data_IF_633332760140
#
_entry.id   IF_633332760140
#
_cell.length_a   1.000
_cell.length_b   1.000
_cell.length_c   1.000
_cell.angle_alpha   90.00
_cell.angle_beta   90.00
_cell.angle_gamma   90.00
#
_symmetry.space_group_name_H-M   'P 1'
#
loop_
_entity.id
_entity.type
_entity.pdbx_description
1 polymer ?
#
# COMPACT_ATOMS: atom_id res chain seq x y z
N UNK A 1 14.04 -12.87 75.66
CA UNK A 1 14.68 -11.46 76.15
C UNK A 1 15.27 -10.94 74.85
N UNK A 2 14.04 -9.56 74.62
CA UNK A 2 13.48 -8.68 75.25
C UNK A 2 12.37 -7.69 74.52
N UNK A 3 11.27 -7.53 75.14
CA UNK A 3 10.14 -7.34 74.84
C UNK A 3 10.33 -5.75 74.16
N UNK A 4 8.88 -5.13 73.35
CA UNK A 4 8.61 -3.82 73.49
C UNK A 4 8.75 -3.01 72.64
N UNK A 5 7.79 -2.77 71.17
CA UNK A 5 6.84 -2.18 71.36
C UNK A 5 6.38 -1.33 70.15
N UNK A 6 4.59 -1.41 69.80
CA UNK A 6 3.55 -0.93 69.30
C UNK A 6 4.00 0.47 68.22
N UNK A 7 3.76 0.54 67.02
CA UNK A 7 2.59 0.78 66.37
C UNK A 7 1.77 0.59 65.08
N UNK A 8 0.68 0.27 64.87
CA UNK A 8 -0.06 -0.17 63.95
C UNK A 8 -0.20 0.98 62.89
N UNK A 9 -0.25 1.60 62.11
CA UNK A 9 -0.67 2.36 61.02
C UNK A 9 -2.14 2.01 60.26
N UNK A 10 -3.03 1.93 60.38
CA UNK A 10 -4.58 1.08 60.05
C UNK A 10 -5.27 2.52 59.76
N UNK A 11 -4.86 3.29 58.47
CA UNK A 11 -5.70 4.40 58.44
C UNK A 11 -7.31 3.94 57.27
N UNK A 12 -8.19 3.57 58.32
CA UNK A 12 -9.68 3.30 58.48
C UNK A 12 -9.94 5.10 57.20
N UNK A 13 -10.38 4.53 56.14
CA UNK A 13 -11.56 5.68 55.10
C UNK A 13 -12.58 4.88 55.75
N UNK A 14 -13.45 6.17 56.40
CA UNK A 14 -15.00 6.30 56.47
C UNK A 14 -15.48 7.83 55.87
N UNK A 15 -16.49 7.82 55.50
CA UNK A 15 -16.41 8.77 54.49
C UNK A 15 -17.03 9.91 54.84
N UNK A 16 -16.53 11.22 54.76
CA UNK A 16 -16.37 12.79 54.99
C UNK A 16 -17.60 12.84 53.82
N UNK A 17 -19.05 13.30 54.48
CA UNK A 17 -20.37 14.40 54.20
C UNK A 17 -19.61 15.46 53.29
N UNK A 18 -20.93 15.76 51.93
CA UNK A 18 -21.09 16.84 51.53
C UNK A 18 -19.66 17.98 51.35
N UNK A 19 -19.13 18.10 50.16
CA UNK A 19 -18.99 19.59 49.50
C UNK A 19 -19.97 19.67 48.73
N UNK A 20 -20.46 20.87 49.54
CA UNK A 20 -21.32 22.34 48.74
C UNK A 20 -20.35 23.22 48.87
N UNK A 21 -20.48 24.18 47.71
CA UNK A 21 -19.87 24.84 47.00
C UNK A 21 -19.20 25.61 48.00
N UNK A 22 -18.05 25.93 47.96
CA UNK A 22 -17.60 27.43 49.11
C UNK A 22 -17.06 28.55 48.42
N UNK A 23 -18.50 29.33 48.67
CA UNK A 23 -18.16 30.51 48.08
C UNK A 23 -17.28 31.32 48.73
N UNK A 24 -16.02 32.28 48.03
CA UNK A 24 -15.19 32.96 48.90
C UNK A 24 -15.81 34.23 48.29
N UNK A 25 -16.32 34.90 48.76
CA UNK A 25 -16.66 36.42 48.81
C UNK A 25 -17.00 37.40 50.06
N UNK A 26 -16.30 38.43 50.03
CA UNK A 26 -16.67 39.32 51.09
C UNK A 26 -17.58 40.00 51.69
N UNK A 27 -17.53 39.93 53.00
CA UNK A 27 -18.42 40.71 53.72
C UNK A 27 -17.74 41.96 53.52
N UNK A 28 -18.82 42.55 52.91
CA UNK A 28 -18.64 43.62 52.79
C UNK A 28 -20.19 44.63 52.18
N UNK A 29 -20.89 45.05 53.24
CA UNK A 29 -21.39 46.53 52.98
C UNK A 29 -22.61 46.66 51.72
N UNK A 30 -23.85 46.03 51.62
CA UNK A 30 -24.72 47.01 51.26
C UNK A 30 -26.69 46.32 51.40
N UNK A 31 -26.84 46.38 52.29
CA UNK A 31 -28.59 46.11 52.33
C UNK A 31 -28.92 47.38 52.76
N UNK A 32 -29.47 47.97 51.31
CA UNK A 32 -30.00 49.14 51.61
C UNK A 32 -31.52 48.97 52.75
N UNK A 33 -31.40 49.10 53.62
CA UNK A 33 -32.30 49.02 54.89
C UNK A 33 -33.12 50.38 54.64
N UNK A 34 -34.83 50.11 54.20
CA UNK A 34 -35.27 51.53 54.01
C UNK A 34 -36.05 51.46 55.20
N UNK A 35 -35.72 52.16 55.90
CA UNK A 35 -36.48 52.79 56.85
C UNK A 35 -37.36 53.84 56.99
N UNK A 36 -38.71 53.37 56.51
CA UNK A 36 -39.71 55.03 56.42
C UNK A 36 -40.18 54.73 57.90
N UNK A 37 -40.32 55.89 58.80
CA UNK A 37 -40.84 56.54 59.76
C UNK A 37 -40.79 55.89 61.33
N UNK A 38 -40.07 55.63 61.84
CA UNK A 38 -40.21 56.33 63.46
C UNK A 38 -41.10 57.58 63.82
N UNK A 39 -42.14 57.73 64.14
CA UNK A 39 -42.31 58.99 64.58
C UNK A 39 -41.62 59.25 66.05
N UNK A 40 -40.82 60.68 65.78
CA UNK A 40 -40.00 60.79 67.12
C UNK A 40 -40.28 62.67 67.36
N UNK A 41 -40.71 63.34 67.62
CA UNK A 41 -41.20 64.87 67.83
C UNK A 41 -41.62 65.10 69.29
N UNK A 42 -40.69 65.59 69.94
CA UNK A 42 -40.81 66.18 71.43
C UNK A 42 -40.94 67.60 70.57
N UNK A 43 -42.38 67.97 71.51
CA UNK A 43 -43.25 69.38 71.49
C UNK A 43 -42.55 70.57 71.17
N UNK A 44 -43.10 71.40 70.20
CA UNK A 44 -42.97 73.03 69.83
C UNK A 44 -43.86 73.56 69.17
N UNK A 45 -45.15 73.67 69.73
CA UNK A 45 -45.88 74.93 69.08
C UNK A 45 -46.95 75.05 67.47
N UNK A 46 -48.25 74.85 67.51
CA UNK A 46 -49.07 76.02 66.89
C UNK A 46 -49.12 75.69 65.19
N UNK A 47 -50.50 75.49 64.97
CA UNK A 47 -50.59 75.33 63.65
C UNK A 47 -52.11 74.62 63.53
N UNK A 48 -53.32 75.02 63.34
CA UNK A 48 -54.62 74.33 63.28
C UNK A 48 -55.28 74.20 61.73
N UNK A 49 -55.76 73.07 61.04
CA UNK A 49 -57.30 72.38 60.56
C UNK A 49 -56.19 71.85 59.21
N UNK A 50 -56.79 71.25 58.19
CA UNK A 50 -57.70 70.91 57.77
C UNK A 50 -58.06 68.85 57.44
N UNK A 51 -59.08 68.92 57.68
CA UNK A 51 -59.70 66.88 57.10
C UNK A 51 -59.60 66.48 56.01
N UNK A 52 -59.31 65.80 55.52
CA UNK A 52 -60.49 64.60 54.46
C UNK A 52 -60.54 65.10 53.33
N UNK A 53 -59.86 64.34 52.03
CA UNK A 53 -60.74 63.85 51.54
C UNK A 53 -59.89 62.49 50.06
N UNK A 54 -60.62 61.83 50.10
CA UNK A 54 -60.70 60.38 49.47
C UNK A 54 -60.08 60.75 48.26
N UNK A 55 -58.96 59.22 47.20
CA UNK A 55 -58.88 59.70 45.96
C UNK A 55 -59.41 59.78 44.56
N UNK A 56 -59.27 60.71 43.62
CA UNK A 56 -60.05 60.51 42.51
C UNK A 56 -59.45 60.15 41.44
N UNK A 57 -59.62 59.80 40.25
CA UNK A 57 -59.48 58.74 39.01
C UNK A 57 -58.26 60.50 38.39
N UNK A 58 -57.23 59.61 38.03
CA UNK A 58 -56.19 59.99 37.57
C UNK A 58 -55.98 60.18 36.29
N UNK A 59 -56.52 60.92 35.35
CA UNK A 59 -56.64 60.97 33.78
C UNK A 59 -55.14 61.64 32.85
N UNK A 60 -54.63 60.47 32.10
CA UNK A 60 -53.51 60.61 32.08
C UNK A 60 -53.78 61.35 30.47
N UNK A 61 -53.13 62.46 30.16
CA UNK A 61 -52.86 63.50 29.29
C UNK A 61 -51.94 62.87 28.55
N UNK A 62 -51.67 63.22 26.98
CA UNK A 62 -50.53 62.64 25.92
C UNK A 62 -49.10 63.27 26.52
N UNK A 63 -49.35 64.09 27.08
CA UNK A 63 -47.56 64.85 27.67
C UNK A 63 -47.35 63.46 29.22
N UNK A 64 -48.37 62.89 29.64
CA UNK A 64 -47.97 61.88 30.59
C UNK A 64 -47.21 60.77 29.76
N UNK A 65 -48.04 60.17 28.90
CA UNK A 65 -47.65 59.09 28.01
C UNK A 65 -46.13 59.10 27.47
N UNK A 66 -45.93 60.45 26.95
CA UNK A 66 -44.66 60.88 26.36
C UNK A 66 -43.62 60.77 27.18
N UNK A 67 -43.81 61.49 28.65
CA UNK A 67 -42.75 61.47 29.55
C UNK A 67 -42.60 60.42 30.11
N UNK A 68 -43.23 59.20 30.10
CA UNK A 68 -43.27 57.65 30.21
C UNK A 68 -42.45 57.11 29.17
N UNK A 69 -42.84 57.36 27.90
CA UNK A 69 -41.80 56.74 27.15
C UNK A 69 -40.63 57.16 26.82
N UNK A 70 -40.57 58.75 27.48
CA UNK A 70 -38.88 59.26 27.27
C UNK A 70 -38.33 58.53 29.08
N UNK A 71 -38.63 58.33 29.67
CA UNK A 71 -38.47 57.24 30.94
C UNK A 71 -37.94 56.28 30.58
N UNK A 72 -38.78 55.34 29.89
CA UNK A 72 -38.72 54.29 29.35
C UNK A 72 -37.80 54.05 28.30
N UNK A 73 -37.74 54.66 27.51
CA UNK A 73 -36.09 55.12 26.79
C UNK A 73 -34.98 55.74 27.16
N UNK A 74 -35.41 56.22 28.26
CA UNK A 74 -33.86 56.20 29.37
C UNK A 74 -33.69 55.31 29.67
N UNK A 75 -34.66 54.44 30.61
CA UNK A 75 -34.40 53.10 31.43
C UNK A 75 -33.66 52.14 30.16
N UNK A 76 -34.02 52.02 29.27
CA UNK A 76 -33.60 51.03 27.81
C UNK A 76 -32.52 51.35 27.86
N UNK A 77 -32.18 52.89 27.49
CA UNK A 77 -30.37 53.18 27.13
C UNK A 77 -29.50 53.11 27.90
N UNK A 78 -29.67 53.27 29.59
CA UNK A 78 -29.13 52.95 31.00
C UNK A 78 -28.65 50.90 30.53
N UNK A 79 -29.65 50.28 30.30
CA UNK A 79 -29.96 48.86 30.20
C UNK A 79 -28.76 48.55 29.39
N UNK A 80 -29.27 49.26 27.85
CA UNK A 80 -28.25 48.78 27.09
C UNK A 80 -26.79 49.09 27.10
N UNK A 81 -26.67 50.43 27.82
CA UNK A 81 -24.83 50.71 28.22
C UNK A 81 -24.39 49.80 29.31
N UNK A 82 -25.13 49.23 29.84
CA UNK A 82 -25.01 48.20 30.67
C UNK A 82 -24.59 47.05 30.02
N UNK A 83 -25.23 46.17 29.28
CA UNK A 83 -25.04 44.95 28.63
C UNK A 83 -24.21 45.19 27.82
N UNK A 84 -23.82 46.31 27.58
CA UNK A 84 -22.37 46.82 26.60
C UNK A 84 -21.43 46.89 27.05
N UNK A 85 -21.13 47.31 28.63
CA UNK A 85 -20.35 47.20 29.34
C UNK A 85 -20.13 45.26 29.75
N UNK A 86 -21.04 44.62 30.07
CA UNK A 86 -20.62 43.44 30.53
C UNK A 86 -20.51 42.98 29.13
N UNK A 87 -20.74 43.02 28.26
CA UNK A 87 -20.07 42.37 26.80
C UNK A 87 -18.34 42.49 27.28
N UNK A 88 -17.77 44.12 27.16
CA UNK A 88 -17.42 44.13 26.64
C UNK A 88 -15.90 43.30 28.33
N UNK A 89 -16.76 43.26 29.00
CA UNK A 89 -15.97 42.78 30.67
C UNK A 89 -15.77 41.07 30.21
N UNK A 90 -16.93 40.02 29.51
CA UNK A 90 -16.73 38.81 29.18
C UNK A 90 -15.62 38.89 28.38
N UNK A 91 -15.79 39.57 27.23
CA UNK A 91 -14.76 39.84 25.99
C UNK A 91 -13.15 39.88 26.78
N UNK A 92 -13.02 40.78 27.84
CA UNK A 92 -11.91 40.72 28.48
C UNK A 92 -11.62 39.39 29.24
N UNK A 93 -12.30 39.37 29.83
CA UNK A 93 -12.36 37.70 30.93
C UNK A 93 -12.12 36.73 29.96
N UNK A 94 -12.75 36.23 28.50
CA UNK A 94 -12.18 35.30 27.83
C UNK A 94 -10.87 35.26 27.68
N UNK A 95 -10.27 36.33 27.22
CA UNK A 95 -9.11 36.40 26.71
C UNK A 95 -8.30 36.23 27.83
N UNK A 96 -8.51 36.41 29.18
CA UNK A 96 -7.68 36.14 30.22
C UNK A 96 -8.07 34.79 30.65
N UNK A 97 -9.12 34.08 30.12
CA UNK A 97 -9.53 32.72 30.33
C UNK A 97 -8.28 31.80 29.47
N UNK A 98 -8.08 32.33 28.17
CA UNK A 98 -7.19 31.90 27.15
C UNK A 98 -5.84 32.03 27.78
N UNK A 99 -5.52 32.81 28.66
CA UNK A 99 -4.17 32.89 28.82
C UNK A 99 -3.68 31.90 30.04
N UNK A 100 -4.90 31.99 30.66
CA UNK A 100 -4.71 31.27 31.63
C UNK A 100 -4.63 29.74 31.77
N UNK A 101 -5.56 29.38 30.36
CA UNK A 101 -5.82 27.84 30.08
C UNK A 101 -4.69 27.64 29.52
N UNK A 102 -3.52 28.09 29.05
CA UNK A 102 -2.22 28.35 28.51
C UNK A 102 -0.97 28.23 29.39
N UNK A 103 -1.32 29.00 30.53
CA UNK A 103 -0.72 29.13 31.26
C UNK A 103 -0.59 28.08 32.61
N UNK A 104 -1.88 27.47 32.39
CA UNK A 104 -2.07 26.17 33.35
C UNK A 104 -1.42 25.15 32.63
N UNK A 105 -1.67 24.86 31.31
CA UNK A 105 -0.86 23.79 30.64
C UNK A 105 0.65 23.45 30.86
N UNK A 106 1.23 24.45 30.81
CA UNK A 106 2.70 24.85 30.80
C UNK A 106 2.93 24.61 32.10
N UNK A 107 2.17 24.84 33.52
CA UNK A 107 2.27 24.55 34.57
C UNK A 107 2.21 23.31 34.93
N UNK A 108 1.25 22.45 34.53
CA UNK A 108 1.02 21.21 34.03
C UNK A 108 2.09 20.51 33.59
N UNK A 109 2.40 20.72 32.23
CA UNK A 109 4.09 20.28 32.15
C UNK A 109 5.41 20.41 32.76
N UNK A 110 5.70 21.06 33.88
CA UNK A 110 6.68 21.60 34.50
C UNK A 110 6.21 20.71 35.67
N UNK A 111 5.05 20.97 36.47
CA UNK A 111 5.06 20.03 37.35
C UNK A 111 5.13 18.17 37.29
N UNK A 112 4.68 17.51 35.70
CA UNK A 112 5.45 16.43 35.49
C UNK A 112 6.47 16.51 35.48
N UNK A 113 7.56 17.49 35.15
CA UNK A 113 8.70 17.19 34.33
C UNK A 113 9.08 17.00 36.05
N UNK A 114 9.16 18.03 37.04
CA UNK A 114 9.40 17.67 38.35
C UNK A 114 9.50 16.78 39.15
N UNK A 115 8.00 16.30 38.79
CA UNK A 115 7.83 15.22 39.42
C UNK A 115 8.19 13.70 38.69
N UNK A 116 8.97 13.60 37.45
CA UNK A 116 9.65 12.61 36.55
C UNK A 116 11.11 13.23 37.22
N UNK A 117 11.99 13.97 37.55
CA UNK A 117 13.23 14.27 38.18
C UNK A 117 13.17 13.76 39.63
N UNK A 118 11.98 14.04 40.23
CA UNK A 118 12.36 13.64 41.49
C UNK A 118 11.64 12.36 41.54
N UNK A 119 11.29 11.45 41.09
CA UNK A 119 11.44 10.38 40.83
C UNK A 119 12.41 9.20 40.24
N UNK A 120 13.51 10.53 39.44
CA UNK A 120 15.18 9.97 38.73
C UNK A 120 15.93 10.29 40.18
N UNK A 121 15.55 11.33 40.95
CA UNK A 121 16.54 11.12 42.32
C UNK A 121 16.07 10.31 43.51
N UNK A 122 14.98 10.09 43.91
CA UNK A 122 14.59 8.53 44.27
C UNK A 122 14.92 7.65 43.94
N UNK A 123 15.03 7.23 42.62
CA UNK A 123 15.44 5.85 42.14
C UNK A 123 17.34 6.13 42.74
N UNK A 124 17.98 7.01 42.01
CA UNK A 124 19.16 7.33 42.15
C UNK A 124 19.46 6.79 43.67
N UNK A 125 18.92 7.57 44.71
CA UNK A 125 18.93 7.47 45.99
C UNK A 125 18.87 6.20 46.28
N UNK A 126 17.71 5.09 45.91
CA UNK A 126 17.60 4.10 46.40
C UNK A 126 18.92 2.63 45.94
N UNK A 127 19.34 3.36 44.64
CA UNK A 127 20.17 2.28 44.14
C UNK A 127 21.34 2.58 44.42
N UNK A 128 22.39 3.60 45.12
CA UNK A 128 23.09 4.19 46.41
C UNK A 128 22.99 3.85 47.30
N UNK A 129 22.03 3.41 48.15
CA UNK A 129 22.18 3.09 49.46
C UNK A 129 21.58 1.36 49.17
N UNK A 130 21.57 1.09 47.95
CA UNK A 130 21.80 -0.65 47.61
C UNK A 130 23.05 -0.91 47.32
N UNK A 131 24.31 0.36 47.29
CA UNK A 131 24.61 0.07 46.82
C UNK A 131 25.30 -0.54 45.32
N UNK A 132 24.69 -0.27 44.23
CA UNK A 132 24.51 -0.93 43.40
C UNK A 132 25.40 -0.24 42.41
N UNK A 133 26.17 -0.64 41.30
CA UNK A 133 27.40 0.09 40.92
C UNK A 133 26.32 0.57 39.36
N UNK A 134 27.11 1.73 39.20
CA UNK A 134 26.86 2.51 37.99
C UNK A 134 26.93 1.85 36.53
N UNK A 135 27.75 0.60 36.74
CA UNK A 135 27.73 -0.64 35.87
C UNK A 135 26.65 -2.04 35.42
N UNK A 136 26.06 -1.76 36.72
CA UNK A 136 25.36 -2.98 36.96
C UNK A 136 24.22 -2.11 36.21
N UNK A 137 23.87 -0.95 37.10
CA UNK A 137 22.29 0.48 36.72
C UNK A 137 22.44 -0.06 34.69
N UNK A 138 23.85 0.29 33.63
CA UNK A 138 23.75 0.29 32.80
C UNK A 138 23.76 -0.69 32.18
N UNK A 139 23.68 -1.73 32.60
CA UNK A 139 23.66 -3.28 32.42
C UNK A 139 22.23 -4.01 32.17
N UNK A 140 21.33 -3.40 33.25
CA UNK A 140 20.19 -3.58 33.55
C UNK A 140 19.75 -2.51 32.47
N UNK A 141 19.88 -1.46 32.04
CA UNK A 141 19.08 -0.69 31.28
C UNK A 141 19.40 -1.08 30.08
N UNK A 142 20.77 -1.52 29.36
CA UNK A 142 20.50 -2.30 28.06
C UNK A 142 20.22 -3.45 27.76
N UNK A 143 19.56 -4.17 29.55
CA UNK A 143 18.80 -5.68 28.94
C UNK A 143 17.42 -4.66 28.88
N UNK A 144 16.75 -3.87 29.57
CA UNK A 144 15.47 -3.61 30.11
C UNK A 144 14.93 -3.00 28.04
N UNK A 145 15.93 -1.94 27.92
CA UNK A 145 15.85 -1.45 26.18
C UNK A 145 15.64 -2.52 25.11
N UNK A 146 16.95 -3.66 25.32
CA UNK A 146 16.64 -4.60 24.23
C UNK A 146 15.48 -5.47 24.63
N UNK A 147 14.72 -5.21 25.51
CA UNK A 147 13.21 -6.23 25.59
C UNK A 147 11.84 -5.09 24.96
N UNK A 148 12.36 -3.48 25.34
CA UNK A 148 11.24 -3.46 25.14
C UNK A 148 11.33 -2.87 23.74
N UNK A 149 12.61 -2.58 22.98
CA UNK A 149 12.84 -3.13 21.48
C UNK A 149 12.19 -3.99 20.77
N UNK A 150 12.44 -4.64 21.45
CA UNK A 150 11.67 -6.85 21.27
C UNK A 150 10.23 -6.99 21.19
N UNK A 151 9.69 -6.26 22.15
CA UNK A 151 8.46 -5.87 22.76
C UNK A 151 7.50 -5.06 21.39
N UNK A 152 8.21 -3.61 21.10
CA UNK A 152 8.18 -2.75 20.51
C UNK A 152 7.72 -3.20 18.64
N UNK A 153 8.23 -3.90 18.62
CA UNK A 153 8.49 -4.82 17.01
C UNK A 153 7.22 -6.12 17.41
N UNK A 154 7.28 -6.64 18.35
CA UNK A 154 5.86 -7.86 18.25
C UNK A 154 4.81 -6.80 18.32
N UNK A 155 4.51 -5.70 19.07
CA UNK A 155 3.09 -4.80 19.39
C UNK A 155 2.86 -4.42 17.37
N UNK A 156 4.20 -3.88 16.71
CA UNK A 156 3.99 -3.30 15.46
C UNK A 156 3.67 -4.69 14.67
N UNK A 157 3.99 -5.74 14.53
CA UNK A 157 3.63 -6.68 13.89
C UNK A 157 2.15 -7.07 14.01
N UNK A 158 1.80 -7.31 15.27
CA UNK A 158 0.19 -6.95 16.12
C UNK A 158 -0.75 -6.30 15.71
N UNK A 159 0.06 -5.11 15.55
CA UNK A 159 -0.74 -3.89 14.70
C UNK A 159 -1.32 -3.98 13.35
N UNK A 160 -0.30 -4.98 12.72
CA UNK A 160 -0.14 -5.01 10.86
C UNK A 160 -0.88 -6.13 10.91
N UNK A 161 -0.95 -7.07 11.56
CA UNK A 161 -1.82 -8.57 11.66
C UNK A 161 -3.34 -7.70 11.36
N UNK A 162 -3.73 -7.25 12.89
CA UNK A 162 -4.72 -6.32 13.13
C UNK A 162 -5.32 -6.03 11.55
N UNK A 163 -4.38 -4.82 11.44
CA UNK A 163 -5.28 -3.90 10.14
C UNK A 163 -5.69 -4.78 8.75
N UNK A 164 -4.60 -6.08 9.07
CA UNK A 164 -5.02 -6.60 7.32
C UNK A 164 -6.18 -7.20 7.89
N UNK A 165 -6.29 -7.69 9.34
CA UNK A 165 -8.02 -8.45 9.44
C UNK A 165 -8.71 -7.71 9.49
N UNK A 166 -8.81 -6.03 9.61
CA UNK A 166 -9.59 -5.40 9.84
C UNK A 166 -9.68 -4.94 8.17
N UNK A 167 -9.50 -5.13 7.68
CA UNK A 167 -9.33 -4.54 6.20
C UNK A 167 -10.33 -6.11 5.16
N UNK A 168 -9.52 -7.21 5.88
CA UNK A 168 -10.48 -8.60 5.05
C UNK A 168 -11.95 -8.60 5.69
N UNK A 169 -11.91 -8.16 6.89
CA UNK A 169 -13.64 -8.05 7.67
C UNK A 169 -14.30 -7.10 6.66
N UNK A 170 -13.62 -5.53 6.51
CA UNK A 170 -14.16 -4.46 5.77
C UNK A 170 -14.91 -4.87 4.21
N UNK A 171 -13.33 -5.79 3.45
CA UNK A 171 -14.21 -6.40 2.21
C UNK A 171 -15.16 -7.62 2.17
N UNK A 172 -15.19 -8.27 3.37
CA UNK A 172 -16.13 -9.08 3.64
C UNK A 172 -17.60 -8.71 3.55
N UNK A 173 -17.75 -7.70 5.07
CA UNK A 173 -18.67 -7.25 4.90
C UNK A 173 -19.53 -6.11 3.47
N UNK A 174 -18.23 -5.54 2.67
CA UNK A 174 -19.26 -4.88 1.53
C UNK A 174 -19.13 -6.33 0.58
N UNK A 175 -18.73 -7.85 0.73
CA UNK A 175 -19.36 -8.78 -0.25
C UNK A 175 -20.65 -8.64 -0.03
N UNK A 176 -21.13 -9.27 1.79
CA UNK A 176 -22.47 -9.73 2.35
C UNK A 176 -22.99 -8.00 2.15
N UNK A 177 -22.93 -7.13 2.00
CA UNK A 177 -23.56 -5.95 1.71
C UNK A 177 -24.01 -5.85 -0.01
N UNK A 178 -23.27 -6.75 -0.96
CA UNK A 178 -23.50 -6.10 -2.17
C UNK A 178 -24.65 -7.81 -2.26
N UNK A 179 -24.93 -8.91 -1.97
CA UNK A 179 -25.46 -10.38 -1.89
C UNK A 179 -26.58 -9.45 -1.49
N UNK A 180 -26.61 -9.17 -0.04
CA UNK A 180 -27.85 -8.62 0.83
C UNK A 180 -29.03 -7.85 -0.11
N UNK A 181 -28.17 -6.79 -1.23
CA UNK A 181 -28.43 -5.85 -1.97
C UNK A 181 -29.25 -6.93 -3.27
N UNK A 182 -28.43 -7.70 -4.04
CA UNK A 182 -29.13 -8.98 -4.75
C UNK A 182 -30.47 -9.55 -4.36
N UNK A 183 -29.97 -9.68 -3.22
CA UNK A 183 -31.27 -10.50 -2.09
C UNK A 183 -32.56 -9.83 -1.99
N UNK A 184 -32.39 -8.46 -1.60
CA UNK A 184 -33.72 -7.69 -1.37
C UNK A 184 -34.37 -7.11 -3.02
N UNK A 185 -33.56 -7.04 -4.04
CA UNK A 185 -34.09 -6.94 -5.21
C UNK A 185 -34.56 -7.99 -5.81
N UNK A 186 -34.70 -9.59 -5.50
CA UNK A 186 -35.07 -10.32 -5.67
C UNK A 186 -36.56 -10.61 -4.80
N UNK A 187 -36.24 -10.18 -3.54
CA UNK A 187 -37.53 -10.28 -2.55
C UNK A 187 -38.42 -9.45 -3.00
N UNK A 188 -37.70 -7.88 -3.40
CA UNK A 188 -38.77 -6.98 -4.17
C UNK A 188 -39.55 -7.85 -5.21
N UNK A 189 -39.58 -8.68 -5.66
CA UNK A 189 -40.11 -9.72 -6.78
C UNK A 189 -41.24 -10.43 -6.32
N UNK A 190 -41.16 -10.98 -5.00
CA UNK A 190 -41.55 -11.98 -4.33
C UNK A 190 -43.12 -11.44 -3.94
N UNK A 191 -44.42 -12.68 -3.81
CA UNK A 191 -45.41 -11.88 -3.57
C UNK A 191 -45.90 -11.05 -2.02
N UNK A 192 -46.40 -10.64 -1.76
CA UNK A 192 -46.55 -9.60 -0.49
C UNK A 192 -46.52 -9.51 1.09
N UNK A 193 -47.12 -11.01 1.14
CA UNK A 193 -47.90 -11.79 2.29
C UNK A 193 -46.36 -12.72 2.26
N UNK A 194 -45.54 -13.42 1.69
CA UNK A 194 -44.28 -14.02 1.76
C UNK A 194 -42.96 -12.87 2.19
N UNK A 195 -43.22 -12.05 1.61
CA UNK A 195 -42.36 -10.72 2.03
C UNK A 195 -42.41 -10.04 3.12
N UNK A 196 -43.42 -9.99 3.90
CA UNK A 196 -44.18 -9.26 5.47
C UNK A 196 -43.38 -10.50 6.24
N UNK A 197 -43.49 -12.54 5.83
CA UNK A 197 -43.18 -13.37 7.01
C UNK A 197 -41.75 -13.20 6.74
N UNK A 198 -40.53 -12.51 5.49
CA UNK A 198 -39.28 -12.85 5.48
C UNK A 198 -38.84 -11.36 6.48
N UNK A 199 -39.49 -9.90 6.36
CA UNK A 199 -39.22 -9.43 6.98
C UNK A 199 -39.16 -9.39 8.92
N UNK A 200 -40.26 -10.34 9.01
CA UNK A 200 -40.52 -10.81 10.43
C UNK A 200 -39.22 -11.43 11.10
N UNK A 201 -39.23 -12.51 10.22
CA UNK A 201 -38.08 -13.39 10.92
C UNK A 201 -36.63 -12.56 10.45
N UNK A 202 -36.24 -11.74 9.69
CA UNK A 202 -34.98 -10.89 9.51
C UNK A 202 -34.95 -9.61 11.13
N UNK A 203 -35.56 -9.29 11.27
CA UNK A 203 -35.57 -8.43 12.34
C UNK A 203 -35.67 -9.32 13.56
N UNK A 204 -36.22 -10.44 14.02
CA UNK A 204 -35.84 -11.47 14.94
C UNK A 204 -34.85 -11.61 15.30
N UNK A 205 -34.01 -12.34 13.54
CA UNK A 205 -32.57 -12.53 13.49
C UNK A 205 -32.15 -11.25 14.23
N UNK A 206 -32.16 -10.18 13.67
CA UNK A 206 -31.31 -9.28 13.74
C UNK A 206 -31.69 -8.69 15.66
N UNK A 207 -32.81 -9.09 16.24
CA UNK A 207 -32.69 -9.23 17.73
C UNK A 207 -32.17 -9.96 18.31
N UNK A 208 -32.15 -11.38 17.81
CA UNK A 208 -30.68 -12.41 18.32
C UNK A 208 -29.85 -12.08 18.39
N UNK A 209 -29.18 -11.57 17.13
CA UNK A 209 -27.74 -11.11 16.73
C UNK A 209 -27.26 -9.82 17.95
N UNK A 210 -28.23 -9.26 18.17
CA UNK A 210 -27.86 -7.85 18.79
C UNK A 210 -27.52 -8.39 20.21
N UNK A 211 -28.24 -9.12 20.96
CA UNK A 211 -28.76 -9.89 22.23
C UNK A 211 -27.46 -10.96 22.18
N UNK A 212 -27.12 -11.81 21.55
CA UNK A 212 -25.67 -12.66 21.91
C UNK A 212 -24.50 -11.36 21.88
N UNK A 213 -24.31 -10.71 20.78
CA UNK A 213 -23.32 -9.50 21.29
C UNK A 213 -23.20 -8.66 22.12
N UNK A 214 -24.25 -8.44 23.15
CA UNK A 214 -24.68 -8.43 24.73
C UNK A 214 -24.19 -8.82 25.33
N UNK A 215 -24.32 -10.15 25.51
CA UNK A 215 -24.30 -11.46 26.33
C UNK A 215 -22.83 -11.73 26.10
N UNK A 216 -22.17 -11.77 24.49
CA UNK A 216 -20.86 -11.98 24.35
C UNK A 216 -19.83 -10.46 25.16
N UNK A 217 -20.21 -9.52 25.28
CA UNK A 217 -19.82 -8.14 26.02
C UNK A 217 -19.71 -8.28 27.60
N UNK A 218 -20.65 -8.80 27.64
CA UNK A 218 -21.04 -9.28 29.53
C UNK A 218 -19.75 -10.10 29.70
N UNK A 219 -20.03 -11.21 28.77
CA UNK A 219 -19.03 -12.12 29.59
C UNK A 219 -17.68 -11.83 29.69
N UNK A 220 -17.05 -11.32 28.30
CA UNK A 220 -16.07 -10.29 28.51
C UNK A 220 -15.15 -9.80 29.47
N UNK A 221 -16.47 -8.72 29.99
CA UNK A 221 -16.11 -8.10 31.06
C UNK A 221 -16.18 -8.90 31.88
N UNK A 222 -17.19 -9.71 32.33
CA UNK A 222 -17.07 -10.88 33.66
C UNK A 222 -15.74 -11.20 33.74
N UNK A 223 -15.21 -11.73 32.57
CA UNK A 223 -13.56 -12.32 32.34
C UNK A 223 -12.64 -11.73 32.47
N UNK A 224 -12.48 -10.59 31.72
CA UNK A 224 -11.48 -9.33 32.34
C UNK A 224 -11.21 -9.20 33.98
N UNK A 225 -12.92 -8.79 35.09
CA UNK A 225 -12.92 -8.88 36.33
C UNK A 225 -12.63 -9.88 36.78
N UNK A 226 -12.88 -10.91 36.64
CA UNK A 226 -12.34 -12.34 36.96
C UNK A 226 -10.69 -12.14 37.05
N UNK A 227 -10.16 -12.22 36.07
CA UNK A 227 -8.98 -11.91 35.67
C UNK A 227 -7.69 -11.33 36.80
N UNK A 228 -8.21 -10.11 36.68
CA UNK A 228 -7.80 -8.61 37.55
C UNK A 228 -8.13 -9.54 38.79
N UNK A 229 -9.25 -9.94 39.34
CA UNK A 229 -9.04 -10.33 41.11
C UNK A 229 -8.46 -11.67 41.26
N UNK A 230 -8.00 -12.61 40.02
CA UNK A 230 -7.14 -13.79 40.16
C UNK A 230 -5.86 -13.01 40.15
N UNK A 231 -5.65 -12.11 39.87
CA UNK A 231 -4.17 -11.61 39.99
C UNK A 231 -3.90 -10.95 41.12
N UNK A 232 -4.80 -10.17 41.53
CA UNK A 232 -4.82 -9.68 43.12
C UNK A 232 -4.62 -10.97 44.17
N UNK A 233 -5.19 -11.54 43.61
CA UNK A 233 -5.16 -13.42 44.66
C UNK A 233 -3.91 -13.59 44.61
N UNK A 234 -3.54 -13.82 43.04
CA UNK A 234 -2.18 -14.10 42.93
C UNK A 234 -0.98 -13.35 43.47
N UNK A 235 -1.34 -12.34 44.16
CA UNK A 235 -0.16 -11.51 45.10
C UNK A 235 -0.20 -11.73 46.32
N UNK A 236 -1.28 -11.69 46.70
CA UNK A 236 -1.76 -12.51 48.07
C UNK A 236 -1.90 -14.02 49.10
N UNK A 237 -0.42 -14.21 48.93
CA UNK A 237 0.04 -15.60 49.67
C UNK A 237 -0.82 -15.93 50.63
N UNK A 238 -1.76 -14.90 51.15
CA UNK A 238 -2.02 -15.90 52.19
C UNK A 238 -3.68 -16.15 51.89
N UNK A 239 -4.66 -15.56 51.18
CA UNK A 239 -5.80 -15.46 50.15
C UNK A 239 -5.46 -16.63 49.21
N UNK A 240 -4.38 -16.89 48.77
CA UNK A 240 -4.00 -18.34 48.00
C UNK A 240 -4.17 -19.53 49.13
N UNK A 241 -3.78 -19.42 50.15
CA UNK A 241 -3.42 -20.35 50.98
C UNK A 241 -4.83 -20.98 51.78
N UNK A 242 -5.67 -19.28 51.95
CA UNK A 242 -7.22 -19.93 52.31
C UNK A 242 -8.06 -20.40 51.07
N UNK A 243 -7.80 -20.15 49.63
CA UNK A 243 -8.74 -20.87 49.16
C UNK A 243 -8.15 -21.89 48.88
N UNK A 244 -6.67 -22.66 48.72
CA UNK A 244 -6.26 -24.16 49.06
C UNK A 244 -7.20 -24.83 50.08
N UNK A 245 -7.27 -24.39 51.82
CA UNK A 245 -7.94 -25.05 51.89
C UNK A 245 -9.45 -25.05 52.37
N UNK A 246 -10.25 -24.07 51.66
CA UNK A 246 -11.11 -24.31 51.49
C UNK A 246 -12.00 -25.33 50.47
N UNK A 247 -10.73 -25.38 48.94
CA UNK A 247 -11.68 -26.45 47.99
C UNK A 247 -11.05 -27.76 48.59
N UNK A 248 -9.71 -28.05 49.90
CA UNK A 248 -9.87 -28.99 50.35
C UNK A 248 -10.82 -29.15 51.38
N UNK A 249 -10.93 -28.75 52.36
CA UNK A 249 -12.76 -28.77 53.01
C UNK A 249 -13.69 -29.26 52.02
N UNK A 250 -13.67 -28.44 50.74
CA UNK A 250 -14.77 -28.76 50.16
C UNK A 250 -15.08 -30.53 49.62
N UNK A 251 -13.33 -30.78 49.00
CA UNK A 251 -13.27 -32.05 48.58
C UNK A 251 -13.51 -32.96 49.92
N UNK A 252 -12.75 -32.84 50.92
CA UNK A 252 -13.03 -33.74 52.20
C UNK A 252 -14.77 -33.75 52.55
N UNK A 253 -15.53 -32.66 52.19
CA UNK A 253 -17.00 -32.94 52.36
C UNK A 253 -17.76 -33.55 51.33
N UNK A 254 -17.35 -33.67 50.17
CA UNK A 254 -17.59 -34.43 49.25
C UNK A 254 -17.40 -36.11 49.98
N UNK A 255 -16.36 -35.96 49.74
CA UNK A 255 -15.77 -37.85 50.56
C UNK A 255 -16.63 -37.58 51.81
N UNK A 256 -16.95 -37.15 52.98
CA UNK A 256 -17.73 -37.67 53.66
C UNK A 256 -18.79 -37.66 53.29
N UNK A 257 -19.79 -37.29 52.47
CA UNK A 257 -21.41 -37.48 51.70
C UNK A 257 -20.97 -38.88 51.10
N UNK A 258 -19.86 -39.16 50.49
CA UNK A 258 -19.72 -40.07 49.75
C UNK A 258 -19.57 -41.49 50.69
N UNK A 259 -18.62 -41.45 51.64
CA UNK A 259 -18.54 -42.61 52.76
C UNK A 259 -19.94 -42.17 53.59
N UNK A 260 -20.49 -41.49 53.84
CA UNK A 260 -22.08 -41.39 54.63
C UNK A 260 -22.98 -42.18 53.58
N UNK A 261 -23.09 -41.87 52.24
CA UNK A 261 -23.52 -42.62 51.20
C UNK A 261 -23.79 -44.21 51.07
N UNK A 262 -22.31 -44.48 51.19
CA UNK A 262 -21.81 -45.70 51.55
C UNK A 262 -22.10 -46.56 52.50
N UNK A 263 -21.98 -46.04 53.83
CA UNK A 263 -22.34 -46.39 55.42
C UNK A 263 -23.67 -46.39 54.96
N UNK A 264 -24.80 -45.57 54.69
CA UNK A 264 -26.27 -45.62 54.79
C UNK A 264 -26.47 -46.74 53.78
N UNK A 265 -26.02 -46.99 52.62
CA UNK A 265 -25.87 -48.52 52.28
C UNK A 265 -25.57 -49.52 52.88
N UNK A 266 -24.92 -49.76 53.81
CA UNK A 266 -24.90 -50.34 54.57
C UNK A 266 -25.35 -51.33 55.47
N UNK A 267 -26.16 -50.54 56.03
CA UNK A 267 -27.12 -50.31 56.96
C UNK A 267 -28.72 -50.81 56.40
N UNK A 268 -28.54 -50.73 55.32
CA UNK A 268 -30.14 -50.58 54.45
C UNK A 268 -30.72 -52.34 54.46
N UNK A 269 -31.85 -52.46 54.88
CA UNK A 269 -32.39 -53.80 55.30
C UNK A 269 -32.35 -54.53 53.65
N UNK A 270 -31.98 -55.43 53.47
CA UNK A 270 -32.07 -56.27 52.04
C UNK A 270 -33.07 -55.79 50.75
N UNK A 271 -34.28 -55.88 51.57
CA UNK A 271 -35.48 -55.76 50.35
C UNK A 271 -35.36 -53.76 49.97
N UNK A 272 -35.12 -53.12 50.94
CA UNK A 272 -35.04 -51.82 50.34
C UNK A 272 -33.54 -51.46 49.50
N UNK A 273 -32.18 -52.12 49.73
CA UNK A 273 -30.70 -52.40 49.13
C UNK A 273 -31.56 -52.81 47.73
N UNK A 274 -32.38 -54.01 47.63
CA UNK A 274 -32.53 -54.36 46.14
C UNK A 274 -33.35 -53.33 45.61
N UNK A 275 -34.19 -52.43 46.01
CA UNK A 275 -35.04 -52.03 45.38
C UNK A 275 -34.07 -50.74 44.86
N UNK A 276 -32.99 -50.11 45.42
CA UNK A 276 -32.81 -48.85 45.18
C UNK A 276 -31.56 -49.26 44.34
N UNK A 277 -30.90 -50.55 44.35
CA UNK A 277 -29.85 -51.31 43.08
C UNK A 277 -30.65 -51.58 42.19
N UNK A 278 -31.77 -52.17 42.00
CA UNK A 278 -32.86 -52.26 40.89
C UNK A 278 -33.00 -50.71 39.80
N UNK A 279 -33.08 -49.38 40.51
CA UNK A 279 -33.32 -48.25 40.57
C UNK A 279 -32.24 -48.00 39.89
N UNK A 280 -31.06 -48.14 40.64
CA UNK A 280 -29.95 -47.60 39.80
C UNK A 280 -29.48 -48.68 38.66
N UNK A 281 -30.10 -49.69 38.49
CA UNK A 281 -29.51 -50.78 37.15
C UNK A 281 -30.38 -50.08 36.51
N UNK A 282 -31.78 -49.60 36.64
CA UNK A 282 -33.06 -48.97 35.52
C UNK A 282 -32.05 -47.79 35.12
N UNK A 283 -31.40 -47.14 36.09
CA UNK A 283 -31.63 -45.75 35.51
C UNK A 283 -30.10 -45.73 34.69
N UNK A 284 -29.13 -46.35 34.78
CA UNK A 284 -27.66 -46.85 34.51
C UNK A 284 -28.06 -47.22 33.03
N UNK A 285 -29.15 -48.32 32.97
CA UNK A 285 -29.68 -48.68 31.41
C UNK A 285 -30.09 -47.95 30.64
N UNK A 286 -31.01 -46.76 31.00
CA UNK A 286 -31.15 -45.37 30.34
C UNK A 286 -30.57 -44.70 30.11
N UNK A 287 -29.10 -44.49 30.91
CA UNK A 287 -28.08 -43.84 30.21
C UNK A 287 -27.21 -44.74 29.41
N UNK A 288 -27.03 -45.58 29.25
CA UNK A 288 -26.15 -46.47 28.29
C UNK A 288 -27.29 -46.57 27.20
N UNK A 289 -28.21 -46.83 27.05
CA UNK A 289 -29.17 -46.53 25.96
C UNK A 289 -29.36 -45.00 25.21
N UNK A 290 -28.85 -44.01 26.22
CA UNK A 290 -28.61 -42.54 25.49
C UNK A 290 -27.27 -42.23 24.92
N UNK A 291 -26.23 -42.51 25.90
CA UNK A 291 -25.12 -43.10 25.27
C UNK A 291 -24.73 -43.47 23.89
N UNK A 292 -25.49 -44.91 24.02
CA UNK A 292 -25.30 -45.72 22.44
C UNK A 292 -25.91 -44.95 21.28
N UNK A 293 -26.99 -44.10 21.60
CA UNK A 293 -27.61 -43.60 20.80
C UNK A 293 -26.94 -42.22 20.33
N UNK A 294 -26.59 -41.57 21.28
CA UNK A 294 -25.23 -40.55 21.05
C UNK A 294 -24.38 -41.04 20.16
N UNK A 295 -23.49 -41.88 20.60
CA UNK A 295 -22.32 -42.96 19.72
C UNK A 295 -22.52 -42.93 18.11
N UNK A 296 -24.19 -43.44 18.02
CA UNK A 296 -24.96 -43.97 16.49
C UNK A 296 -24.95 -42.36 15.60
N UNK A 297 -25.44 -40.97 16.18
CA UNK A 297 -25.50 -39.95 15.93
C UNK A 297 -24.02 -39.69 15.78
N UNK A 298 -23.05 -39.61 16.47
CA UNK A 298 -21.52 -39.39 16.55
C UNK A 298 -21.17 -39.83 15.21
N UNK A 299 -21.13 -41.46 15.07
CA UNK A 299 -20.61 -42.22 14.22
C UNK A 299 -21.06 -41.31 12.60
N UNK A 300 -22.79 -41.20 12.62
CA UNK A 300 -23.04 -40.90 11.09
C UNK A 300 -22.35 -39.42 10.72
N UNK A 301 -21.91 -38.14 11.92
CA UNK A 301 -21.63 -37.26 11.59
C UNK A 301 -19.83 -37.64 11.34
N UNK A 302 -19.25 -38.28 11.69
CA UNK A 302 -17.91 -38.64 11.33
C UNK A 302 -18.04 -39.16 9.78
N UNK A 303 -19.02 -40.02 9.45
CA UNK A 303 -19.29 -40.84 8.13
C UNK A 303 -19.55 -39.71 7.59
N UNK A 304 -20.59 -38.48 7.81
CA UNK A 304 -20.23 -37.52 6.64
C UNK A 304 -19.51 -36.44 6.64
N UNK A 305 -18.36 -36.20 7.79
CA UNK A 305 -17.36 -35.92 7.63
C UNK A 305 -15.95 -36.17 6.62
N UNK A 306 -16.26 -38.01 6.64
CA UNK A 306 -15.08 -38.46 6.01
C UNK A 306 -15.51 -38.32 4.66
N UNK A 307 -16.86 -37.99 4.13
CA UNK A 307 -17.56 -38.10 2.89
C UNK A 307 -16.82 -36.66 2.29
N UNK A 308 -16.99 -35.66 2.95
CA UNK A 308 -16.93 -34.31 2.82
C UNK A 308 -15.43 -34.05 2.56
N UNK A 309 -14.25 -35.20 3.48
CA UNK A 309 -12.69 -34.82 3.09
C UNK A 309 -12.67 -35.40 1.72
N UNK A 310 -13.34 -36.43 1.73
CA UNK A 310 -13.03 -37.56 0.18
C UNK A 310 -13.71 -36.36 -0.70
N UNK A 311 -14.38 -35.57 -0.73
CA UNK A 311 -14.92 -34.63 -2.11
C UNK A 311 -13.98 -33.31 -2.04
N UNK A 312 -13.70 -32.79 -0.85
CA UNK A 312 -12.49 -31.59 -0.90
C UNK A 312 -11.08 -32.73 -1.23
N UNK A 313 -10.90 -33.57 -0.91
CA UNK A 313 -9.21 -34.47 -1.97
C UNK A 313 -9.83 -34.52 -3.06
N UNK A 314 -10.71 -34.91 -3.78
CA UNK A 314 -11.06 -35.12 -5.09
C UNK A 314 -10.97 -33.24 -5.52
N UNK A 315 -11.45 -32.55 -4.91
CA UNK A 315 -11.18 -31.00 -5.86
C UNK A 315 -9.67 -30.93 -5.92
N UNK A 316 -9.47 -31.80 -5.01
CA UNK A 316 -7.69 -31.30 -4.64
C UNK A 316 -7.06 -31.57 -5.98
N UNK A 317 -7.27 -32.68 -6.17
CA UNK A 317 -6.53 -33.99 -7.51
C UNK A 317 -7.15 -33.28 -7.74
N UNK A 318 -8.39 -32.36 -8.59
CA UNK A 318 -8.88 -31.81 -10.02
C UNK A 318 -8.20 -30.68 -10.32
N UNK A 319 -7.87 -29.79 -9.06
CA UNK A 319 -7.39 -28.62 -9.41
C UNK A 319 -5.79 -28.96 -9.85
N UNK A 320 -5.25 -30.24 -9.43
CA UNK A 320 -3.90 -30.61 -9.46
C UNK A 320 -3.65 -30.90 -10.97
N UNK A 321 -5.06 -31.77 -11.22
CA UNK A 321 -5.03 -32.34 -12.88
C UNK A 321 -5.18 -30.66 -14.11
N UNK A 322 -5.92 -30.16 -13.12
CA UNK A 322 -6.06 -28.47 -14.26
C UNK A 322 -4.42 -28.12 -14.30
N UNK A 323 -3.68 -28.28 -13.04
CA UNK A 323 -2.56 -27.60 -13.29
C UNK A 323 -1.69 -27.90 -14.12
N UNK A 324 -1.80 -29.33 -14.64
CA UNK A 324 -1.18 -30.28 -15.51
C UNK A 324 -1.47 -30.01 -16.88
N UNK A 325 -3.07 -29.75 -16.92
CA UNK A 325 -3.72 -29.32 -18.33
C UNK A 325 -2.97 -27.63 -18.76
N UNK A 326 -3.10 -27.20 -17.38
CA UNK A 326 -2.83 -25.84 -18.04
C UNK A 326 -1.65 -25.66 -18.40
N UNK A 327 -0.44 -26.82 -18.01
CA UNK A 327 0.94 -26.85 -18.77
C UNK A 327 0.89 -27.00 -19.83
N UNK A 328 -0.03 -28.34 -20.39
CA UNK A 328 -0.24 -28.43 -21.84
C UNK A 328 -0.85 -27.33 -22.54
N UNK A 329 -2.04 -26.55 -21.87
CA UNK A 329 -2.24 -25.84 -22.60
C UNK A 329 -1.65 -24.51 -22.92
N UNK A 330 -0.47 -24.12 -22.43
CA UNK A 330 0.79 -23.23 -22.30
C UNK A 330 1.68 -23.60 -23.46
N UNK A 331 1.97 -25.38 -23.40
CA UNK A 331 2.94 -25.75 -24.25
C UNK A 331 2.25 -25.83 -25.69
N UNK A 332 0.61 -25.93 -25.91
CA UNK A 332 0.03 -26.15 -26.80
C UNK A 332 0.27 -24.29 -27.65
N UNK A 333 -0.64 -23.50 -26.87
CA UNK A 333 -0.46 -21.78 -26.92
C UNK A 333 1.00 -21.52 -27.79
N UNK A 334 2.10 -21.55 -26.70
CA UNK A 334 3.40 -21.50 -27.29
C UNK A 334 3.81 -22.05 -29.01
N UNK A 335 3.42 -23.46 -29.15
CA UNK A 335 3.80 -23.98 -30.36
C UNK A 335 2.64 -23.29 -31.26
N UNK A 336 1.29 -23.22 -31.41
CA UNK A 336 0.79 -22.35 -31.63
C UNK A 336 1.09 -20.98 -32.23
N UNK A 337 1.87 -20.10 -31.62
CA UNK A 337 2.33 -18.78 -31.57
C UNK A 337 3.30 -18.96 -32.36
N UNK A 338 4.18 -19.91 -32.12
CA UNK A 338 5.37 -20.28 -32.93
C UNK A 338 5.25 -20.77 -34.49
N UNK A 339 3.97 -21.49 -34.65
CA UNK A 339 3.59 -22.13 -36.24
C UNK A 339 2.98 -20.82 -36.53
N UNK A 340 2.13 -19.85 -36.24
CA UNK A 340 1.82 -18.56 -36.83
C UNK A 340 2.87 -17.60 -36.91
N UNK A 341 4.05 -16.89 -36.36
CA UNK A 341 5.33 -16.36 -36.52
C UNK A 341 6.14 -17.35 -37.77
N UNK A 342 5.98 -18.60 -37.62
CA UNK A 342 6.51 -19.49 -38.40
C UNK A 342 5.66 -18.92 -40.06
N UNK A 343 4.43 -19.54 -39.78
CA UNK A 343 3.98 -18.95 -41.14
C UNK A 343 3.56 -17.67 -41.53
N UNK A 344 3.90 -16.75 -40.54
CA UNK A 344 3.93 -15.26 -41.36
C UNK A 344 5.20 -14.88 -41.85
N UNK A 345 5.97 -15.13 -41.30
CA UNK A 345 7.64 -14.97 -41.67
C UNK A 345 8.20 -15.79 -43.03
N UNK A 346 7.30 -17.22 -43.25
CA UNK A 346 7.44 -17.83 -44.30
C UNK A 346 7.68 -17.51 -45.57
N UNK A 347 6.80 -16.55 -46.11
CA UNK A 347 6.83 -16.10 -47.46
C UNK A 347 8.00 -15.00 -48.01
N UNK A 348 8.68 -14.60 -46.40
CA UNK A 348 9.60 -13.57 -46.77
C UNK A 348 11.07 -14.41 -46.50
N UNK A 349 10.97 -15.59 -46.07
CA UNK A 349 11.93 -16.74 -45.55
C UNK A 349 12.54 -17.35 -46.56
N UNK A 350 11.32 -17.93 -47.79
CA UNK A 350 11.15 -18.29 -48.74
C UNK A 350 11.94 -17.32 -50.32
N UNK A 351 11.47 -16.26 -49.77
CA UNK A 351 11.80 -15.04 -50.54
C UNK A 351 13.90 -14.80 -50.79
N UNK A 352 13.80 -15.22 -49.67
CA UNK A 352 15.34 -14.51 -49.49
C UNK A 352 16.01 -16.13 -49.93
N UNK A 353 15.55 -17.50 -49.73
CA UNK A 353 16.09 -18.82 -50.08
C UNK A 353 16.35 -18.31 -51.28
N UNK A 354 15.19 -18.30 -51.96
CA UNK A 354 15.21 -18.15 -53.32
C UNK A 354 16.09 -17.33 -54.19
N UNK A 355 16.11 -16.28 -53.42
CA UNK A 355 16.87 -15.39 -53.45
C UNK A 355 18.94 -16.00 -54.03
N UNK A 356 18.79 -16.19 -52.90
CA UNK A 356 20.48 -17.03 -52.39
C UNK A 356 20.38 -18.03 -53.13
N UNK A 357 19.72 -18.66 -53.77
CA UNK A 357 19.70 -20.04 -54.68
C UNK A 357 19.43 -19.13 -56.10
N UNK A 358 19.24 -18.26 -56.37
CA UNK A 358 19.48 -17.50 -57.93
C UNK A 358 20.95 -17.06 -57.78
N UNK A 359 21.05 -16.70 -56.78
CA UNK A 359 22.65 -16.05 -56.95
C UNK A 359 24.11 -17.51 -56.96
N UNK A 360 23.18 -18.46 -56.57
CA UNK A 360 24.31 -20.09 -56.58
C UNK A 360 23.68 -20.49 -57.95
N UNK A 361 22.81 -20.55 -58.35
CA UNK A 361 22.68 -20.88 -59.85
C UNK A 361 23.27 -20.05 -60.81
N UNK A 362 23.46 -18.89 -60.56
CA UNK A 362 24.43 -18.37 -61.76
C UNK A 362 25.48 -18.29 -61.40
N UNK A 363 26.08 -18.44 -59.99
CA UNK A 363 27.27 -18.66 -59.94
C UNK A 363 27.92 -19.72 -60.71
N UNK A 364 26.90 -20.71 -60.49
CA UNK A 364 27.16 -22.35 -61.07
C UNK A 364 27.22 -22.06 -62.55
N UNK A 365 25.88 -21.45 -63.19
CA UNK A 365 26.04 -21.13 -64.63
C UNK A 365 27.76 -20.12 -65.08
N UNK A 366 28.17 -19.27 -64.14
CA UNK A 366 29.20 -18.55 -64.55
C UNK A 366 30.74 -19.55 -64.41
N UNK A 367 30.39 -20.63 -63.35
CA UNK A 367 31.57 -21.41 -63.36
C UNK A 367 31.75 -22.60 -64.28
N UNK A 368 30.28 -22.87 -64.59
CA UNK A 368 30.34 -23.59 -65.95
C UNK A 368 30.83 -23.11 -67.23
N UNK A 369 30.28 -22.21 -67.23
CA UNK A 369 30.92 -21.48 -68.51
C UNK A 369 32.05 -21.03 -68.89
N UNK A 370 32.59 -20.69 -67.72
CA UNK A 370 34.19 -20.46 -67.46
C UNK A 370 34.97 -21.83 -67.58
N UNK A 371 34.93 -23.05 -67.11
CA UNK A 371 35.26 -24.40 -67.49
C UNK A 371 34.69 -25.05 -69.03
N UNK A 372 33.81 -24.07 -69.51
CA UNK A 372 33.46 -24.49 -71.08
C UNK A 372 34.19 -23.75 -71.63
N UNK A 373 34.85 -22.74 -71.59
CA UNK A 373 35.71 -21.96 -72.15
C UNK A 373 37.00 -22.25 -72.11
N UNK A 374 37.42 -22.91 -70.56
CA UNK A 374 38.42 -23.33 -70.49
C UNK A 374 38.83 -24.50 -71.27
N UNK A 375 37.52 -25.44 -71.76
CA UNK A 375 37.86 -26.95 -72.34
C UNK A 375 38.13 -26.48 -73.80
N UNK A 376 36.89 -25.53 -74.16
CA UNK A 376 37.14 -25.01 -75.70
C UNK A 376 38.34 -24.64 -76.01
N UNK A 377 39.15 -23.74 -75.30
CA UNK A 377 40.36 -23.53 -75.06
C UNK A 377 41.57 -24.81 -74.46
N UNK A 378 41.53 -25.54 -73.98
CA UNK A 378 42.27 -27.09 -74.04
C UNK A 378 42.01 -28.02 -75.06
N UNK A 379 40.73 -27.77 -75.70
CA UNK A 379 40.53 -28.86 -77.10
C UNK A 379 41.67 -27.86 -77.99
N UNK A 380 41.81 -26.65 -78.18
CA UNK A 380 42.11 -25.95 -79.05
C UNK A 380 43.45 -25.71 -78.82
N UNK A 381 44.44 -26.27 -78.20
CA UNK A 381 46.04 -26.36 -77.23
C UNK A 381 46.20 -27.60 -78.28
N UNK A 382 47.66 -27.34 -79.35
CA UNK A 382 48.30 -28.45 -80.06
C UNK A 382 48.66 -29.64 -79.06
N UNK A 383 48.65 -30.65 -79.22
CA UNK A 383 49.14 -31.68 -79.01
C UNK A 383 51.12 -31.15 -78.75
N UNK A 384 52.04 -32.46 -78.03
CA UNK A 384 53.74 -31.67 -77.71
C UNK A 384 54.36 -31.59 -78.82
N UNK A 385 53.84 -32.86 -80.20
CA UNK A 385 54.52 -33.05 -81.11
C UNK A 385 53.88 -31.76 -82.44
N UNK A 386 52.61 -31.80 -82.55
CA UNK A 386 52.03 -30.26 -83.11
C UNK A 386 52.85 -29.09 -82.47
N UNK A 387 52.94 -28.79 -81.66
CA UNK A 387 53.15 -27.54 -80.75
C UNK A 387 54.72 -27.42 -81.10
N UNK A 388 55.99 -28.61 -81.24
CA UNK A 388 57.21 -28.52 -81.63
C UNK A 388 57.45 -27.95 -83.10
N UNK A 389 56.27 -28.93 -83.81
CA UNK A 389 56.41 -28.26 -85.26
C UNK A 389 55.89 -27.29 -85.62
N UNK A 390 54.69 -26.76 -85.11
CA UNK A 390 54.15 -24.73 -84.99
C UNK A 390 54.92 -23.68 -84.49
N UNK A 391 55.78 -24.61 -83.38
CA UNK A 391 57.23 -23.72 -82.61
C UNK A 391 58.25 -23.64 -83.95
N UNK A 392 58.30 -24.38 -84.56
CA UNK A 392 59.28 -24.70 -85.67
C UNK A 392 59.57 -23.85 -86.88
N UNK A 393 58.02 -24.06 -87.13
CA UNK A 393 57.48 -23.38 -87.91
C UNK A 393 56.99 -21.68 -88.06
N UNK A 394 56.71 -21.43 -86.40
CA UNK A 394 57.16 -19.86 -85.89
C UNK A 394 58.12 -19.26 -86.03
N UNK A 395 59.16 -20.45 -85.52
CA UNK A 395 60.67 -19.76 -85.24
C UNK A 395 61.21 -19.80 -86.72
N UNK A 396 60.25 -20.65 -88.01
CA UNK A 396 60.91 -20.39 -89.50
C UNK A 396 60.48 -18.82 -89.83
N UNK A 397 58.92 -18.68 -89.78
CA UNK A 397 58.15 -17.75 -90.07
C UNK A 397 58.52 -16.35 -89.55
N UNK A 398 58.81 -16.43 -87.82
CA UNK A 398 59.54 -15.03 -87.20
C UNK A 398 60.65 -15.01 -88.44
N UNK A 399 62.14 -16.01 -88.44
CA UNK A 399 62.92 -15.73 -89.00
C UNK A 399 62.73 -15.22 -90.70
N UNK A 400 61.50 -15.64 -91.18
CA UNK A 400 60.87 -14.70 -92.65
C UNK A 400 60.31 -12.95 -92.51
N UNK A 401 59.43 -13.20 -91.51
CA UNK A 401 59.11 -12.32 -91.15
C UNK A 401 60.23 -10.80 -90.42
N UNK A 402 61.32 -11.34 -89.93
CA UNK A 402 62.24 -10.61 -89.30
C UNK A 402 63.59 -10.07 -90.55
N UNK A 403 63.68 -11.34 -91.55
CA UNK A 403 63.92 -10.90 -92.97
C UNK A 403 62.97 -9.65 -93.57
N UNK A 404 62.06 -10.06 -93.87
CA UNK A 404 60.84 -8.98 -94.47
C UNK A 404 61.04 -8.15 -93.84
N UNK A 405 60.72 -7.74 -92.43
CA UNK A 405 60.91 -6.35 -91.72
C UNK A 405 62.30 -5.73 -92.12
N UNK A 406 63.25 -6.67 -91.75
CA UNK A 406 64.61 -6.27 -92.12
C UNK A 406 64.75 -5.57 -93.87
N UNK A 407 63.82 -6.15 -94.55
CA UNK A 407 63.75 -5.89 -96.05
C UNK A 407 63.01 -4.51 -96.41
N UNK A 408 61.78 -4.66 -95.42
CA UNK A 408 61.31 -3.44 -95.08
C UNK A 408 61.23 -2.24 -94.92
N UNK A 409 62.35 -2.16 -93.59
CA UNK A 409 63.03 -1.16 -93.37
C UNK A 409 64.34 -0.77 -94.42
N UNK A 410 65.11 -1.40 -94.82
CA UNK A 410 66.01 -1.19 -96.17
C UNK A 410 65.19 -0.43 -96.83
N UNK A 411 63.92 -0.99 -97.58
CA UNK A 411 63.18 -0.36 -98.45
C UNK A 411 62.54 0.53 -97.92
N UNK A 412 62.01 1.18 -96.84
CA UNK A 412 61.79 2.83 -95.94
C UNK A 412 63.28 3.39 -96.21
N UNK A 413 64.65 2.77 -95.86
CA UNK A 413 65.89 3.43 -95.86
C UNK A 413 65.85 4.44 -97.50
N UNK A 414 65.94 3.12 -98.36
CA UNK A 414 65.87 3.69 -99.68
C UNK A 414 64.77 4.53 -100.13
N UNK A 415 63.43 4.49 -99.80
CA UNK A 415 62.20 5.58 -99.90
C UNK A 415 62.61 6.27 -99.48
N UNK A 416 63.30 6.69 -98.47
CA UNK A 416 63.27 7.75 -97.30
C UNK A 416 64.72 8.91 -98.52
N UNK A 417 64.94 8.34 -98.66
CA UNK A 417 66.51 8.68 -99.72
C UNK A 417 65.82 9.06 -100.81
N UNK A 418 65.20 8.33 -101.99
CA UNK A 418 64.70 8.74 -102.60
C UNK A 418 63.57 9.88 -103.24
N UNK A 419 62.76 10.03 -101.23
CA UNK A 419 62.17 11.21 -101.08
C UNK A 419 63.14 12.31 -100.54
N UNK A 420 63.82 12.43 -100.13
CA UNK A 420 64.92 13.17 -100.04
C UNK A 420 65.85 13.93 -101.16
N UNK A 421 65.77 12.65 -102.47
CA UNK A 421 66.94 13.26 -103.87
C UNK A 421 65.43 13.99 -104.32
N UNK A 422 63.94 13.41 -103.99
CA UNK A 422 63.02 14.09 -104.95
C UNK A 422 62.82 15.50 -104.53
N UNK A 423 63.11 15.42 -102.80
CA UNK A 423 62.87 17.16 -102.30
C UNK A 423 64.24 18.22 -102.89
N UNK A 424 65.23 17.32 -103.35
CA UNK A 424 66.46 18.03 -103.81
C UNK A 424 65.71 17.96 -105.64
N UNK A 425 65.29 17.87 -105.64
CA UNK A 425 65.20 17.87 -106.85
C UNK A 425 63.95 18.85 -107.51
N UNK A 426 62.94 18.51 -106.18
CA UNK A 426 61.64 20.24 -106.18
C UNK A 426 62.38 21.59 -105.79
N UNK A 427 63.47 21.12 -104.44
CA UNK A 427 64.27 22.90 -104.53
C UNK A 427 65.15 22.81 -105.64
N UNK A 428 65.59 21.89 -106.65
CA UNK A 428 66.12 22.80 -107.79
C UNK A 428 65.71 23.60 -108.37
N UNK A 429 64.03 22.82 -108.86
CA UNK A 429 62.77 23.19 -109.59
C UNK A 429 62.27 24.60 -109.41
N UNK A 430 62.11 24.86 -107.98
CA UNK A 430 61.92 26.40 -107.12
C UNK A 430 63.27 27.03 -107.51
N UNK A 431 64.31 26.68 -107.68
CA UNK A 431 65.37 27.67 -107.73
C UNK A 431 65.64 27.41 -109.40
N UNK A 432 65.42 26.91 -110.04
CA UNK A 432 65.39 27.14 -112.03
C UNK A 432 64.62 28.37 -112.03
N UNK A 433 63.23 28.05 -111.37
CA UNK A 433 61.95 28.70 -111.72
C UNK A 433 62.74 30.42 -111.79
N UNK A 434 63.36 30.73 -110.35
CA UNK A 434 63.56 31.61 -109.72
C UNK A 434 64.97 32.13 -110.65
N UNK A 435 65.66 31.48 -111.02
CA UNK A 435 66.70 31.65 -111.87
C UNK A 435 66.10 32.37 -113.52
N UNK A 436 65.02 31.52 -114.04
CA UNK A 436 64.20 31.80 -115.35
C UNK A 436 63.93 32.59 -115.24
N UNK A 437 62.85 33.68 -114.53
CA UNK A 437 62.04 34.76 -114.03
C UNK A 437 63.27 35.93 -114.01
N UNK A 438 64.33 35.32 -113.13
CA UNK A 438 65.46 36.45 -113.26
C UNK A 438 65.85 36.34 -114.63
N UNK A 439 65.58 35.27 -115.46
CA UNK A 439 66.31 35.89 -117.38
C UNK A 439 65.61 36.04 -117.58
N UNK A 440 64.42 36.13 -117.62
CA UNK A 440 63.35 36.91 -118.34
C UNK A 440 62.99 38.23 -118.20
N UNK A 441 63.42 38.59 -117.06
CA UNK A 441 63.77 40.27 -116.37
C UNK A 441 64.91 40.96 -117.20
N UNK A 442 65.73 40.35 -117.34
CA UNK A 442 67.39 40.60 -117.75
C UNK A 442 66.72 40.41 -119.58
N UNK A 443 66.10 39.34 -119.87
CA UNK A 443 66.00 39.47 -121.64
C UNK A 443 64.83 40.64 -121.89
N UNK A 444 64.00 40.94 -121.25
CA UNK A 444 63.17 41.92 -121.51
C UNK A 444 63.92 43.50 -121.23
N UNK A 445 64.84 43.63 -120.15
CA UNK A 445 65.42 44.98 -120.09
C UNK A 445 66.42 44.58 -121.18
N UNK A 446 67.15 44.49 -121.71
CA UNK A 446 68.20 44.17 -123.04
C UNK A 446 67.23 44.60 -124.32
N UNK A 447 66.27 43.71 -124.05
CA UNK A 447 65.13 43.81 -125.51
C UNK A 447 64.81 45.61 -125.87
N UNK A 448 64.16 46.29 -124.73
CA UNK A 448 63.83 47.27 -124.32
C UNK A 448 65.09 48.34 -124.59
N UNK A 449 66.12 48.01 -124.07
CA UNK A 449 68.05 49.08 -124.32
C UNK A 449 67.75 48.77 -126.17
N UNK A 450 67.52 47.65 -126.75
CA UNK A 450 67.69 48.07 -128.23
C UNK A 450 66.42 48.85 -128.84
N UNK A 451 65.49 48.79 -127.86
CA UNK A 451 63.94 49.57 -128.83
C UNK A 451 64.65 51.33 -128.78
N UNK A 452 65.42 51.57 -128.06
CA UNK A 452 66.00 52.84 -127.82
C UNK A 452 67.83 53.38 -128.32
N UNK A 453 68.07 52.47 -129.18
CA UNK A 453 69.25 53.07 -129.72
C UNK A 453 69.49 52.77 -131.21
N UNK A 454 69.28 53.97 -131.99
CA UNK A 454 70.21 54.64 -133.45
C UNK A 454 68.79 54.33 -134.15
#
# INVERSE_FOLDING_TARGET
SMRLGSRMGTAARQPTAMRKDVNTEGVGYNTNINVTNRPVTNHGLSGVTSSSQGPKRKIYDKSYYLNLLKSKNSELSTEIHKFKKEIDVINKDNQTFLVLEKKYDILINDVRILEGELADYNLAQDKFRSGTRTDDINALYQHIRMQNEKRKNQLDELFLERKDLENEISELERQINAINQANEEKLNELDPEQKEQYDSFRVENYQLQRDIYSLRAELDDVNVRLKDLDDKLKQDTLRQRAQHLRDERINLLKKKEELELQTNESNLPFPEARERLRNRIKQDHSEILHCEKKITELKKIIDTYQKNINELEGDLTEQKTDQDDSHKYEALHQRDKEMTQFMDNFEEIKEEESKQLEVLENNIAFMLEHMSKGITKSEAMPSKSEFHNMADDLAYNKGLVEGSENTLARVKIELEQRQGDLEKIETLEGKIERENKNMNEKLKNMQDDMDNKF
#
